data_IF_964807707142
#
_entry.id   IF_964807707142
#
_cell.length_a   1.000
_cell.length_b   1.000
_cell.length_c   1.000
_cell.angle_alpha   90.00
_cell.angle_beta   90.00
_cell.angle_gamma   90.00
#
_symmetry.space_group_name_H-M   'P 1'
#
loop_
_entity.id
_entity.type
_entity.pdbx_description
1 polymer ?
#
# COMPACT_ATOMS: atom_id res chain seq x y z
N UNK A 1 21.71 -1.00 -15.52
CA UNK A 1 22.13 -0.21 -14.25
C UNK A 1 21.49 -1.33 -13.56
N UNK A 2 22.53 -1.96 -12.26
CA UNK A 2 22.36 -2.40 -11.16
C UNK A 2 22.25 -1.24 -10.00
N UNK A 3 20.75 -1.45 -9.21
CA UNK A 3 21.06 0.09 -7.77
C UNK A 3 22.05 -0.17 -6.93
N UNK A 4 23.24 0.88 -6.36
CA UNK A 4 24.00 0.45 -5.71
C UNK A 4 23.30 0.39 -4.27
N UNK A 5 21.75 0.68 -3.76
CA UNK A 5 21.99 0.27 -2.78
C UNK A 5 21.64 -0.93 -2.04
N UNK A 6 21.64 -1.18 -0.96
CA UNK A 6 21.51 -2.82 -0.04
C UNK A 6 19.92 -3.05 -0.17
N UNK A 7 19.26 -4.07 -1.30
CA UNK A 7 18.36 -4.47 -1.50
C UNK A 7 17.50 -5.01 -0.03
N UNK A 8 18.14 -5.12 0.92
CA UNK A 8 17.74 -5.57 2.60
C UNK A 8 16.78 -4.60 3.07
N UNK A 9 16.90 -2.71 2.78
CA UNK A 9 16.17 -1.74 3.02
C UNK A 9 15.30 -1.61 2.11
N UNK A 10 15.63 -2.65 0.87
CA UNK A 10 14.43 -2.06 -0.02
C UNK A 10 13.08 -2.32 0.53
N UNK A 11 12.18 -1.39 0.22
CA UNK A 11 10.53 -1.27 0.31
C UNK A 11 10.02 -1.16 -0.75
N UNK A 12 8.61 -1.63 -1.10
CA UNK A 12 7.59 -1.37 -2.24
C UNK A 12 6.09 -1.46 -1.19
N UNK A 13 5.71 -0.67 -1.02
CA UNK A 13 4.70 -0.42 -0.51
C UNK A 13 3.63 -0.68 -1.57
N UNK A 14 2.78 -1.46 -1.85
CA UNK A 14 1.33 -0.55 -3.04
C UNK A 14 0.15 -0.81 -2.28
N UNK A 15 -0.57 -0.06 -3.04
CA UNK A 15 -1.51 0.47 -2.63
C UNK A 15 -3.11 0.03 -3.33
N UNK A 16 -3.90 -0.89 -3.01
CA UNK A 16 -5.10 -1.41 -3.67
C UNK A 16 -4.35 -2.41 -4.86
N UNK A 17 -4.36 -3.68 -4.23
CA UNK A 17 -3.57 -5.18 -5.08
C UNK A 17 -4.52 -4.95 -5.79
N UNK A 18 -5.90 -5.41 -5.74
CA UNK A 18 -6.66 -5.18 -6.92
C UNK A 18 -7.13 -6.52 -7.86
N UNK A 19 -6.96 -7.62 -6.93
CA UNK A 19 -6.43 -9.03 -7.61
C UNK A 19 -5.18 -9.35 -8.62
N UNK A 20 -4.71 -8.41 -9.45
CA UNK A 20 -3.72 -8.51 -10.26
C UNK A 20 -2.83 -7.93 -9.80
N UNK A 21 -1.60 -8.88 -9.03
CA UNK A 21 -0.28 -8.16 -8.77
C UNK A 21 1.34 -8.70 -9.40
N UNK A 22 1.22 -8.80 -10.67
CA UNK A 22 2.12 -9.05 -11.92
C UNK A 22 3.54 -8.77 -11.98
N UNK A 23 3.03 -7.64 -11.46
CA UNK A 23 4.45 -6.39 -11.46
C UNK A 23 5.47 -6.75 -10.21
N UNK A 24 4.18 -6.87 -8.75
CA UNK A 24 5.15 -6.85 -7.80
C UNK A 24 5.56 -8.42 -7.53
N UNK A 25 5.15 -9.40 -8.57
CA UNK A 25 5.81 -10.41 -8.25
C UNK A 25 6.96 -10.89 -9.11
N UNK A 26 7.10 -9.92 -10.49
CA UNK A 26 7.89 -10.08 -11.33
C UNK A 26 9.08 -8.80 -10.57
N UNK A 27 9.02 -7.99 -9.84
CA UNK A 27 9.99 -7.30 -9.07
C UNK A 27 10.43 -8.00 -8.21
N UNK A 28 9.49 -8.71 -7.25
CA UNK A 28 10.16 -9.74 -6.67
C UNK A 28 11.13 -10.82 -7.02
N UNK A 29 10.63 -11.07 -7.76
CA UNK A 29 11.99 -12.19 -8.48
C UNK A 29 13.28 -11.42 -9.08
N UNK A 30 13.28 -10.42 -9.62
CA UNK A 30 14.52 -9.25 -9.57
C UNK A 30 15.41 -9.22 -8.46
N UNK A 31 14.31 -8.53 -7.48
CA UNK A 31 14.79 -8.18 -6.58
C UNK A 31 14.38 -8.89 -4.94
N UNK A 32 14.76 -9.85 -5.13
CA UNK A 32 14.64 -10.92 -3.54
C UNK A 32 14.61 -10.44 -2.35
N UNK A 33 15.59 -9.91 -2.10
CA UNK A 33 15.85 -9.29 -0.87
C UNK A 33 14.89 -7.93 -0.60
N UNK A 34 14.19 -6.92 -1.84
CA UNK A 34 13.74 -6.28 -0.72
C UNK A 34 11.91 -6.76 -0.42
N UNK A 35 11.19 -6.36 0.90
CA UNK A 35 10.49 -6.36 1.22
C UNK A 35 8.84 -5.63 0.03
N UNK A 36 8.08 -6.34 -0.09
CA UNK A 36 6.82 -6.42 -0.41
C UNK A 36 5.76 -6.05 0.31
N UNK A 37 5.18 -4.62 0.49
CA UNK A 37 4.08 -4.64 1.29
C UNK A 37 2.76 -4.16 0.42
N UNK A 38 1.69 -5.00 0.92
CA UNK A 38 0.50 -4.84 -0.25
C UNK A 38 -0.79 -4.30 0.47
N UNK A 39 -1.52 -3.67 0.19
CA UNK A 39 -2.45 -3.09 0.92
C UNK A 39 -3.77 -3.20 0.44
N UNK A 40 -4.81 -4.24 0.97
CA UNK A 40 -5.99 -4.30 0.48
C UNK A 40 -7.11 -5.20 1.24
N UNK A 41 -8.05 -4.54 1.20
CA UNK A 41 -9.22 -4.81 1.97
C UNK A 41 -10.36 -6.16 2.20
N UNK A 42 -10.37 -6.87 0.36
CA UNK A 42 -10.72 -7.62 -0.01
C UNK A 42 -9.79 -9.35 -0.03
N UNK A 43 -10.24 -10.21 0.80
CA UNK A 43 -9.64 -11.44 0.91
C UNK A 43 -9.32 -12.37 -0.73
N UNK A 44 -10.36 -11.99 -1.06
CA UNK A 44 -10.18 -12.49 -2.60
C UNK A 44 -9.00 -11.78 -3.91
N UNK A 45 -9.09 -10.69 -3.59
CA UNK A 45 -8.03 -9.92 -4.41
C UNK A 45 -6.47 -9.73 -3.96
N UNK A 46 -5.92 -10.36 -2.60
CA UNK A 46 -5.16 -10.48 -2.49
C UNK A 46 -4.06 -11.77 -1.49
N UNK A 47 -5.09 -12.87 -2.39
CA UNK A 47 -4.84 -14.36 -1.95
C UNK A 47 -3.55 -14.96 -2.54
N UNK A 48 -3.34 -14.06 -3.84
CA UNK A 48 -1.75 -14.51 -4.32
C UNK A 48 -1.04 -13.75 -4.10
N UNK A 49 -1.15 -12.37 -3.46
CA UNK A 49 -0.10 -11.71 -2.76
C UNK A 49 0.68 -12.00 -1.80
N UNK A 50 0.29 -13.26 -1.35
CA UNK A 50 0.98 -13.80 0.06
C UNK A 50 1.78 -14.21 -0.50
N UNK A 51 2.14 -15.09 -1.65
CA UNK A 51 3.63 -16.05 -1.81
C UNK A 51 4.78 -15.53 -1.96
N UNK A 52 4.28 -13.71 -1.58
CA UNK A 52 6.08 -12.72 -2.69
C UNK A 52 5.61 -11.44 -1.81
N UNK A 53 4.90 -11.01 -0.97
CA UNK A 53 4.42 -10.26 -0.16
C UNK A 53 3.73 -9.85 1.14
N UNK A 54 3.71 -9.31 1.47
CA UNK A 54 3.50 -9.04 3.35
C UNK A 54 1.71 -8.46 3.27
N UNK A 55 0.46 -8.96 3.31
CA UNK A 55 -0.45 -8.40 3.23
C UNK A 55 -1.18 -7.60 4.23
N UNK A 56 -1.29 -6.03 4.27
CA UNK A 56 -2.55 -5.24 4.93
C UNK A 56 -3.95 -5.27 4.59
N UNK A 57 -4.40 -6.16 5.44
CA UNK A 57 -6.14 -6.18 4.99
C UNK A 57 -6.81 -5.18 5.69
N UNK A 58 -6.30 -3.69 5.20
CA UNK A 58 -7.09 -2.81 5.34
C UNK A 58 -7.42 -2.02 4.45
N UNK A 59 -8.08 -1.31 4.13
CA UNK A 59 -8.32 0.24 3.40
C UNK A 59 -7.51 1.33 3.85
N UNK A 60 -7.24 2.07 3.23
CA UNK A 60 -6.14 3.13 3.70
C UNK A 60 -6.59 4.88 2.87
N UNK A 61 -6.83 5.70 3.62
CA UNK A 61 -7.64 7.12 3.28
C UNK A 61 -6.51 8.04 3.98
N UNK A 62 -6.95 9.30 4.03
CA UNK A 62 -6.45 10.10 4.82
C UNK A 62 -6.48 10.54 6.29
N UNK A 63 -7.66 9.88 6.36
CA UNK A 63 -7.52 9.76 8.01
C UNK A 63 -8.48 8.35 8.31
N UNK A 64 -8.09 7.98 9.77
CA UNK A 64 -8.35 7.03 10.41
C UNK A 64 -9.74 7.05 11.10
N UNK A 65 -10.93 6.37 10.60
CA UNK A 65 -12.48 6.36 10.81
C UNK A 65 -12.86 5.33 10.09
N UNK A 66 -14.16 5.23 10.37
CA UNK A 66 -15.34 4.34 9.42
C UNK A 66 -15.69 4.64 8.38
N UNK A 67 -15.09 4.69 7.36
CA UNK A 67 -15.83 4.96 5.86
C UNK A 67 -16.87 3.43 4.96
N UNK A 68 -18.33 4.74 4.36
CA UNK A 68 -18.55 3.13 4.04
C UNK A 68 -17.62 3.55 2.26
N UNK A 69 -17.65 2.53 2.14
CA UNK A 69 -16.39 2.19 0.97
C UNK A 69 -16.80 1.33 0.11
N UNK A 70 -16.16 1.07 -1.26
CA UNK A 70 -16.58 0.09 -2.16
C UNK A 70 -15.70 -0.71 -2.23
N UNK A 71 -16.05 -2.10 -2.17
CA UNK A 71 -14.93 -3.22 -2.20
C UNK A 71 -15.55 -4.27 -3.18
N UNK A 72 -14.82 -4.67 -3.62
CA UNK A 72 -14.89 -6.04 -4.71
C UNK A 72 -15.01 -7.07 -3.99
N UNK A 73 -16.56 -7.61 -4.34
CA UNK A 73 -16.74 -9.57 -3.44
C UNK A 73 -16.87 -10.37 -4.79
N UNK A 74 -15.86 -10.76 -5.11
CA UNK A 74 -16.47 -11.81 -6.05
C UNK A 74 -16.18 -10.69 -7.55
N UNK A 75 -17.52 -11.43 -8.14
CA UNK A 75 -18.01 -10.08 -9.54
C UNK A 75 -18.82 -8.85 -9.31
N UNK A 76 -19.14 -8.41 -8.43
CA UNK A 76 -19.72 -7.30 -7.59
C UNK A 76 -19.08 -6.03 -7.02
N UNK A 77 -19.38 -5.43 -7.18
CA UNK A 77 -19.13 -4.06 -6.11
C UNK A 77 -20.16 -3.69 -4.86
N UNK A 78 -19.51 -3.63 -3.62
CA UNK A 78 -20.94 -3.73 -2.75
C UNK A 78 -19.76 -2.40 -2.07
N UNK A 79 -21.40 -1.62 -1.57
CA UNK A 79 -20.56 -0.83 -0.45
C UNK A 79 -20.25 -1.36 0.88
N UNK A 80 -19.68 -1.37 1.67
CA UNK A 80 -19.49 -2.23 3.53
C UNK A 80 -19.33 -0.76 4.39
N UNK A 81 -19.34 -0.70 5.23
CA UNK A 81 -18.83 0.59 6.66
C UNK A 81 -17.82 -0.51 6.56
N UNK A 82 -16.44 0.11 7.08
CA UNK A 82 -15.31 -0.83 7.77
C UNK A 82 -13.92 0.36 7.89
N UNK A 83 -13.19 -0.31 9.13
CA UNK A 83 -12.22 0.80 9.53
C UNK A 83 -11.37 1.24 8.19
N UNK A 84 -11.00 2.24 7.87
CA UNK A 84 -10.06 3.10 7.21
C UNK A 84 -9.02 3.46 8.16
N UNK A 85 -7.77 3.27 7.69
CA UNK A 85 -6.46 3.69 8.23
C UNK A 85 -5.92 5.08 7.62
N UNK A 86 -5.57 5.66 8.08
CA UNK A 86 -4.35 6.93 7.58
C UNK A 86 -3.13 6.19 7.16
N UNK A 87 -2.56 6.67 6.17
CA UNK A 87 -1.29 6.33 5.89
C UNK A 87 -0.42 6.17 6.62
N UNK A 88 -0.24 7.24 7.52
CA UNK A 88 0.65 7.31 8.64
C UNK A 88 0.34 6.17 9.80
N UNK A 89 -0.65 5.50 10.52
CA UNK A 89 -1.60 5.40 11.54
C UNK A 89 -1.02 3.79 10.77
N UNK A 90 -1.14 3.48 9.58
CA UNK A 90 -1.18 2.40 8.73
C UNK A 90 0.86 1.83 8.67
N UNK A 91 1.43 2.87 8.41
CA UNK A 91 2.67 2.78 8.28
C UNK A 91 3.77 2.51 9.39
N UNK A 92 2.87 3.15 10.38
CA UNK A 92 3.14 3.00 12.22
C UNK A 92 2.76 1.48 12.43
N UNK A 93 1.76 1.28 12.52
CA UNK A 93 0.96 0.09 12.78
C UNK A 93 1.56 -1.68 11.76
N UNK A 94 2.16 -1.10 11.03
CA UNK A 94 2.39 -2.48 10.08
C UNK A 94 3.48 -2.53 9.64
N UNK A 95 4.87 -1.59 8.98
CA UNK A 95 5.86 -1.47 8.93
C UNK A 95 6.94 -0.78 9.51
N UNK A 96 6.91 -0.22 10.46
CA UNK A 96 7.60 0.26 11.80
C UNK A 96 8.93 1.13 10.74
N UNK A 97 8.27 1.66 9.71
CA UNK A 97 9.80 2.04 9.01
C UNK A 97 8.72 3.67 8.38
N UNK A 98 9.70 4.53 8.33
CA UNK A 98 9.43 5.80 7.38
C UNK A 98 9.82 5.89 5.80
N UNK A 99 11.09 5.02 5.48
CA UNK A 99 11.18 5.17 4.40
C UNK A 99 10.31 4.26 3.60
N UNK A 100 10.11 4.11 2.77
CA UNK A 100 9.62 3.52 1.62
C UNK A 100 10.14 3.71 0.19
N UNK A 101 10.69 3.04 -0.70
CA UNK A 101 11.38 2.92 -1.99
C UNK A 101 10.67 2.89 -3.11
N UNK A 102 9.71 1.76 -3.35
CA UNK A 102 8.36 2.50 -4.45
C UNK A 102 6.81 2.62 -3.52
N UNK A 103 6.55 3.18 -4.45
CA UNK A 103 5.01 3.36 -3.96
C UNK A 103 4.33 3.18 -5.06
N UNK A 104 3.10 2.56 -5.36
CA UNK A 104 2.17 2.22 -6.04
C UNK A 104 0.57 2.62 -5.37
N UNK A 105 -0.13 3.27 -6.09
CA UNK A 105 -1.42 3.10 -5.59
C UNK A 105 -2.85 3.42 -6.89
N UNK A 106 -3.28 2.19 -6.59
CA UNK A 106 -4.66 1.84 -7.46
C UNK A 106 -6.13 1.30 -6.13
N UNK A 107 -6.23 2.19 -5.76
CA UNK A 107 -7.58 2.21 -4.66
C UNK A 107 -8.99 2.93 -5.51
N UNK A 108 -10.05 2.80 -5.29
CA UNK A 108 -11.28 3.16 -5.50
C UNK A 108 -11.78 4.13 -4.28
N UNK A 109 -11.94 5.54 -4.68
CA UNK A 109 -12.09 6.49 -4.07
C UNK A 109 -11.85 7.06 -2.78
N UNK A 110 -10.13 6.75 -2.60
CA UNK A 110 -9.82 7.54 -2.13
C UNK A 110 -8.09 8.10 -2.21
N UNK A 111 -7.87 8.07 -3.56
CA UNK A 111 -6.68 7.99 -4.17
C UNK A 111 -6.37 9.72 -4.23
N UNK A 112 -7.40 10.53 -4.63
CA UNK A 112 -7.06 12.25 -4.63
C UNK A 112 -6.86 12.74 -2.92
N UNK A 113 -7.38 11.80 -1.99
CA UNK A 113 -7.38 12.09 -0.52
C UNK A 113 -5.93 11.84 0.19
N UNK A 114 -5.30 10.95 -0.41
CA UNK A 114 -3.85 10.00 -0.26
C UNK A 114 -2.64 11.04 -0.26
N UNK A 115 -3.36 11.39 -2.08
CA UNK A 115 -2.36 12.20 -3.03
C UNK A 115 -2.24 13.51 -2.40
N UNK A 116 -2.97 14.07 -1.78
CA UNK A 116 -2.90 15.31 -1.29
C UNK A 116 -1.84 15.04 -0.29
N UNK A 117 -1.67 14.15 0.49
CA UNK A 117 -0.67 14.13 1.38
C UNK A 117 0.38 13.78 1.29
N UNK A 118 0.54 13.28 0.04
CA UNK A 118 1.72 12.82 -0.62
C UNK A 118 2.77 14.63 -1.02
N UNK A 119 1.62 15.04 -1.22
CA UNK A 119 2.30 17.11 -1.06
C UNK A 119 3.59 17.10 -0.49
N UNK A 120 4.29 18.29 -0.80
CA UNK A 120 5.65 18.33 0.02
C UNK A 120 4.96 19.50 1.55
N UNK A 121 5.52 20.00 2.50
CA UNK A 121 4.53 20.05 3.91
C UNK A 121 3.60 19.72 4.17
N UNK A 122 3.12 18.51 3.35
CA UNK A 122 1.92 18.13 4.76
C UNK A 122 2.62 16.72 4.96
N UNK A 123 1.32 16.16 5.80
CA UNK A 123 1.24 15.26 6.97
C UNK A 123 2.80 14.28 7.14
N UNK A 124 2.60 13.55 5.75
CA UNK A 124 3.67 12.40 5.26
C UNK A 124 5.12 13.03 5.56
N UNK A 125 5.48 14.19 5.34
CA UNK A 125 6.41 14.54 5.26
C UNK A 125 6.68 15.34 6.63
N UNK A 126 6.13 15.86 7.10
CA UNK A 126 5.93 16.52 8.31
C UNK A 126 5.71 15.36 9.72
N UNK A 127 5.66 13.97 9.72
CA UNK A 127 5.93 12.85 10.09
C UNK A 127 7.18 12.13 9.98
N UNK A 128 8.12 12.47 9.03
CA UNK A 128 9.29 11.83 8.70
C UNK A 128 8.85 10.80 7.36
N UNK A 129 8.08 10.28 7.15
CA UNK A 129 8.05 9.66 5.88
C UNK A 129 8.59 10.05 4.50
N UNK A 130 9.18 9.11 3.91
CA UNK A 130 10.29 9.86 2.72
C UNK A 130 10.29 8.50 2.00
N UNK A 131 9.71 9.05 0.86
CA UNK A 131 9.32 8.16 -0.92
C UNK A 131 10.66 8.70 -1.68
N UNK A 132 11.66 7.56 -1.96
CA UNK A 132 12.91 7.53 -2.72
C UNK A 132 12.45 7.26 -4.11
N UNK A 133 12.08 8.28 -4.49
CA UNK A 133 11.68 7.93 -6.56
C UNK A 133 12.99 7.04 -6.89
#
# INVERSE_FOLDING_TARGET
MKPSFDQSQCKWLTIGIGGTSNSEKMFKEKYPKCAIFGVEPSPDQYANFKDYGTVIPFAVGAVSESFNITVRKGKRYKIIKMPVLSMADMLDKFLQTRVIHYLTIDIEGFEFSILQELLQGRILQKQGIVFCQ
#
